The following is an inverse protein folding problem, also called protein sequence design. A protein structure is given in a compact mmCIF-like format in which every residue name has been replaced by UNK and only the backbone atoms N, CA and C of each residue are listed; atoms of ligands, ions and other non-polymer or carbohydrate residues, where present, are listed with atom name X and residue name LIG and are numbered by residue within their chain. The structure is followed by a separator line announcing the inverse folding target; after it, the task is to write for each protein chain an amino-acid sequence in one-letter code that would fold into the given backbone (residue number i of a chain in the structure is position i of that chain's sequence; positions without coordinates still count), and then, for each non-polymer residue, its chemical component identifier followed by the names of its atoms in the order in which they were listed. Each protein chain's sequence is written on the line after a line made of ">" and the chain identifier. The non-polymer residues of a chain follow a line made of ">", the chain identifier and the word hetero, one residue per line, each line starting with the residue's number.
data_IF_862470588554
#
_entry.id   IF_862470588554
#
_cell.length_a   1.000
_cell.length_b   1.000
_cell.length_c   1.000
_cell.angle_alpha   90.00
_cell.angle_beta   90.00
_cell.angle_gamma   90.00
#
_symmetry.space_group_name_H-M   'P 1'
#
loop_
_entity.id
_entity.type
_entity.pdbx_description
1 polymer ?
#
# COMPACT_ATOMS: atom_id res chain seq x y z
N UNK A 1 -9.27 13.67 15.22
CA UNK A 1 -8.95 12.56 14.18
C UNK A 1 -7.49 13.00 13.74
N UNK A 2 -6.88 12.08 14.17
CA UNK A 2 -5.07 12.00 13.91
C UNK A 2 -5.08 11.48 12.53
N UNK A 3 -4.28 12.20 11.37
CA UNK A 3 -3.60 12.80 10.05
C UNK A 3 -4.33 11.06 9.62
N UNK A 4 -5.04 10.25 8.47
CA UNK A 4 -5.50 9.52 8.05
C UNK A 4 -3.89 8.55 7.39
N UNK A 5 -3.90 7.48 7.66
CA UNK A 5 -2.75 6.56 7.40
C UNK A 5 -3.02 5.76 6.41
N UNK A 6 -2.37 5.55 5.12
CA UNK A 6 -2.84 4.59 3.93
C UNK A 6 -2.13 4.35 3.59
N UNK A 7 -1.93 2.61 2.73
CA UNK A 7 -0.93 2.39 2.38
C UNK A 7 -1.36 1.77 0.99
N UNK A 8 -0.46 1.81 0.64
CA UNK A 8 -0.76 1.30 -1.05
C UNK A 8 0.02 0.03 -1.52
N UNK A 9 -0.88 -0.90 -2.06
CA UNK A 9 -0.49 -2.03 -2.42
C UNK A 9 0.12 -1.69 -3.69
N UNK A 10 0.69 -3.02 -4.28
CA UNK A 10 1.41 -3.24 -5.87
C UNK A 10 -0.07 -2.38 -6.93
N UNK A 11 -1.30 -2.88 -7.03
CA UNK A 11 -1.80 -2.65 -7.54
C UNK A 11 -2.72 -0.94 -7.76
N UNK A 12 -2.54 -0.04 -6.58
CA UNK A 12 -2.85 1.39 -6.97
C UNK A 12 -1.60 2.15 -7.00
N UNK A 13 -0.33 1.42 -6.38
CA UNK A 13 0.69 2.05 -6.87
C UNK A 13 1.14 1.89 -8.36
N UNK A 14 0.89 0.99 -8.98
CA UNK A 14 0.94 0.83 -10.61
C UNK A 14 -0.39 1.83 -11.61
N UNK A 15 -1.50 1.32 -10.60
CA UNK A 15 -2.44 3.02 -10.70
C UNK A 15 -2.01 4.21 -10.84
N UNK A 16 -1.06 4.73 -9.91
CA UNK A 16 -0.71 6.03 -10.11
C UNK A 16 0.15 5.88 -10.99
N UNK A 17 1.14 5.23 -10.99
CA UNK A 17 2.09 5.20 -12.39
C UNK A 17 1.73 5.27 -13.87
N UNK A 18 0.42 4.70 -13.95
CA UNK A 18 0.40 4.75 -15.16
C UNK A 18 -0.80 5.70 -15.46
N UNK A 19 -1.19 6.94 -16.28
CA UNK A 19 -1.55 7.84 -16.09
C UNK A 19 -2.90 7.25 -16.89
N UNK A 20 -3.25 6.16 -17.64
CA UNK A 20 -4.01 5.79 -18.60
C UNK A 20 -4.79 5.13 -17.67
N UNK A 21 -4.23 4.38 -16.64
CA UNK A 21 -5.02 3.66 -15.38
C UNK A 21 -6.62 4.73 -15.16
N UNK A 22 -7.62 4.11 -15.23
CA UNK A 22 -9.04 4.88 -14.93
C UNK A 22 -9.03 5.00 -13.73
N UNK A 23 -8.48 4.72 -12.54
CA UNK A 23 -8.16 5.17 -11.46
C UNK A 23 -6.88 5.87 -11.00
N UNK A 24 -6.19 6.19 -12.06
CA UNK A 24 -4.89 7.00 -11.71
C UNK A 24 -5.80 8.80 -10.77
N UNK A 25 -6.85 9.17 -11.26
CA UNK A 25 -7.01 10.51 -10.98
C UNK A 25 -7.46 10.16 -9.63
N UNK A 26 -8.13 8.84 -8.74
CA UNK A 26 -8.93 9.01 -7.63
C UNK A 26 -7.61 8.55 -6.43
N UNK A 27 -6.63 7.42 -7.12
CA UNK A 27 -5.42 7.59 -6.48
C UNK A 27 -4.48 8.52 -5.88
N UNK A 28 -4.47 9.71 -7.26
CA UNK A 28 -3.37 10.50 -7.03
C UNK A 28 -4.48 11.94 -6.36
N UNK A 29 -5.57 11.76 -5.94
CA UNK A 29 -6.08 13.09 -5.38
C UNK A 29 -5.58 12.40 -3.79
N UNK A 30 -5.23 11.14 -3.35
CA UNK A 30 -5.08 10.52 -1.94
C UNK A 30 -3.54 11.44 -1.53
N UNK A 31 -2.40 11.31 -3.05
CA UNK A 31 -1.14 11.64 -2.57
C UNK A 31 -1.65 13.43 -2.91
N UNK A 32 -1.99 14.06 -3.38
CA UNK A 32 -2.55 15.30 -3.10
C UNK A 32 -3.14 15.86 -1.86
N UNK A 33 -3.41 15.02 -1.20
CA UNK A 33 -4.15 15.23 0.04
C UNK A 33 -3.20 14.73 1.64
N UNK A 34 -2.07 13.65 0.59
CA UNK A 34 -0.71 13.82 1.89
C UNK A 34 -0.23 15.26 1.42
N UNK A 35 0.30 16.19 0.60
CA UNK A 35 0.73 17.05 0.31
C UNK A 35 0.20 17.87 1.16
N UNK A 36 -1.23 18.14 1.23
CA UNK A 36 -1.92 19.37 1.94
C UNK A 36 -1.89 18.65 3.62
N UNK A 37 -0.97 18.04 4.00
CA UNK A 37 -1.03 17.24 5.35
C UNK A 37 -2.30 16.68 6.19
N UNK A 38 -3.31 16.18 4.99
CA UNK A 38 -4.57 15.51 5.18
C UNK A 38 -3.88 13.92 5.62
N UNK A 39 -3.33 13.53 5.74
CA UNK A 39 -3.20 12.32 6.02
C UNK A 39 -1.66 11.74 5.29
N UNK A 40 -0.71 10.79 5.70
CA UNK A 40 0.08 10.13 4.98
C UNK A 40 0.11 8.38 4.33
N UNK A 41 0.79 8.63 3.23
CA UNK A 41 0.82 7.56 2.34
C UNK A 41 1.92 6.33 2.70
N UNK A 42 1.99 5.76 2.50
CA UNK A 42 3.14 4.54 2.70
C UNK A 42 3.06 3.33 1.76
N UNK A 43 3.76 3.40 1.61
CA UNK A 43 4.76 2.40 0.20
C UNK A 43 5.43 0.90 0.52
N UNK A 44 4.72 -0.02 0.99
CA UNK A 44 5.54 -1.20 0.81
C UNK A 44 6.55 -1.65 -0.15
N UNK A 45 7.50 -1.64 0.25
CA UNK A 45 9.08 -1.86 -0.46
C UNK A 45 8.80 -3.18 -1.40
N UNK A 46 8.15 -4.58 -1.04
CA UNK A 46 7.85 -5.54 -1.33
C UNK A 46 6.88 -5.26 -2.17
N UNK A 47 5.66 -4.79 -2.28
CA UNK A 47 4.67 -3.90 -2.83
C UNK A 47 4.67 -3.83 -4.31
N UNK A 48 5.52 -2.27 -3.85
CA UNK A 48 6.92 -1.91 -4.85
C UNK A 48 7.15 -2.46 -6.12
N UNK A 49 8.10 -4.05 -5.78
CA UNK A 49 9.18 -4.41 -6.12
C UNK A 49 8.46 -5.47 -7.10
N UNK A 50 6.87 -5.85 -6.55
CA UNK A 50 5.93 -6.78 -7.36
C UNK A 50 5.60 -5.75 -8.74
N UNK A 51 4.79 -4.56 -7.93
CA UNK A 51 4.42 -3.39 -9.14
C UNK A 51 5.39 -2.84 -10.49
N UNK A 52 6.23 -2.95 -9.79
CA UNK A 52 8.00 -2.62 -10.92
C UNK A 52 8.75 -3.73 -11.78
N UNK A 53 7.56 -4.98 -11.17
CA UNK A 53 8.51 -6.47 -11.74
C UNK A 53 6.93 -6.52 -13.03
N UNK A 54 5.99 -5.78 -12.80
CA UNK A 54 4.48 -5.71 -13.90
C UNK A 54 4.51 -4.64 -14.73
N UNK A 55 5.19 -3.14 -14.04
CA UNK A 55 5.62 -2.26 -15.03
C UNK A 55 6.50 -1.47 -14.18
N UNK A 56 7.55 -1.48 -15.74
CA UNK A 56 9.25 -1.31 -15.26
C UNK A 56 8.84 0.33 -15.00
N UNK A 57 9.84 1.08 -14.11
CA UNK A 57 10.12 2.25 -13.54
C UNK A 57 9.02 2.53 -12.26
N UNK A 58 8.32 1.89 -12.02
CA UNK A 58 7.35 2.46 -11.04
C UNK A 58 7.92 2.28 -9.59
N UNK A 59 8.95 1.67 -9.40
CA UNK A 59 9.48 1.49 -8.04
C UNK A 59 10.90 3.31 -7.89
N UNK A 60 11.36 3.09 -9.12
CA UNK A 60 11.63 4.75 -8.95
C UNK A 60 10.93 5.81 -9.03
N UNK A 61 9.84 5.92 -9.83
CA UNK A 61 8.94 6.87 -9.64
C UNK A 61 8.31 7.49 -8.84
N UNK A 62 7.90 6.00 -7.89
CA UNK A 62 6.94 5.70 -6.14
C UNK A 62 8.47 6.59 -5.13
N UNK A 63 9.24 6.17 -5.43
CA UNK A 63 10.40 6.32 -4.47
C UNK A 63 10.98 8.32 -4.49
N UNK A 64 10.53 8.51 -6.08
CA UNK A 64 10.77 9.99 -6.30
C UNK A 64 9.63 11.18 -5.78
N UNK A 65 8.62 10.75 -5.38
CA UNK A 65 7.48 11.18 -4.69
C UNK A 65 7.67 11.59 -3.34
N UNK A 66 7.51 12.85 -3.16
CA UNK A 66 8.02 13.41 -2.10
C UNK A 66 7.15 13.33 -0.61
N UNK A 67 5.63 12.88 -0.65
CA UNK A 67 4.45 12.42 -0.27
C UNK A 67 3.98 11.14 0.49
N UNK A 68 5.22 10.30 0.12
CA UNK A 68 5.16 9.27 0.26
C UNK A 68 6.28 8.44 0.76
N UNK A 69 5.93 7.75 2.10
CA UNK A 69 7.20 7.17 3.04
C UNK A 69 7.32 5.68 2.46
N UNK A 70 8.15 5.18 1.33
CA UNK A 70 8.43 3.94 1.59
C UNK A 70 8.96 3.04 2.97
N UNK A 71 7.82 1.75 3.21
CA UNK A 71 7.74 1.04 4.42
C UNK A 71 8.69 0.16 3.58
N UNK A 72 10.21 0.13 4.88
CA UNK A 72 10.97 -1.22 4.61
C UNK A 72 10.20 -2.56 5.31
N UNK A 73 10.99 -3.31 4.09
CA UNK A 73 11.06 -4.86 5.00
C UNK A 73 12.26 -5.46 5.49
N UNK A 74 11.57 -5.25 6.95
CA UNK A 74 12.60 -5.55 7.89
C UNK A 74 12.62 -7.11 8.32
N UNK A 75 13.06 -7.59 10.04
CA UNK A 75 12.71 -8.63 10.06
C UNK A 75 11.35 -9.13 10.62
N UNK A 76 10.56 -7.65 11.40
CA UNK A 76 9.00 -8.16 12.03
C UNK A 76 8.10 -8.10 10.09
N UNK A 77 8.65 -7.85 9.65
CA UNK A 77 7.81 -7.71 8.11
C UNK A 77 7.93 -9.24 7.78
N UNK A 78 9.36 -9.64 7.51
CA UNK A 78 9.73 -10.92 7.17
C UNK A 78 8.96 -11.76 7.69
N UNK A 79 9.15 -11.98 9.61
CA UNK A 79 8.15 -13.35 9.89
C UNK A 79 6.89 -13.25 9.86
N UNK A 80 6.44 -11.59 9.87
CA UNK A 80 4.72 -11.75 9.77
C UNK A 80 4.36 -12.48 8.01
N UNK A 81 5.41 -11.81 6.67
CA UNK A 81 5.03 -11.90 5.67
C UNK A 81 5.56 -14.19 5.24
N UNK A 82 6.75 -14.54 6.46
CA UNK A 82 6.14 -15.91 6.06
C UNK A 82 5.14 -16.44 6.73
N UNK A 83 4.78 -16.05 7.44
CA UNK A 83 3.43 -17.17 8.15
C UNK A 83 2.19 -17.13 7.40
N UNK A 84 2.18 -15.68 6.71
CA UNK A 84 1.03 -15.16 5.83
C UNK A 84 0.89 -16.20 4.81
N UNK A 85 2.25 -15.87 3.88
CA UNK A 85 3.26 -17.28 2.70
C UNK A 85 2.26 -18.49 3.09
N UNK A 86 2.55 -19.29 4.42
CA UNK A 86 2.42 -20.51 4.78
C UNK A 86 0.93 -20.59 5.09
N UNK A 87 0.25 -19.42 5.08
CA UNK A 87 -1.10 -19.71 4.93
C UNK A 87 -1.97 -19.32 3.48
N UNK A 88 -0.98 -19.40 2.39
CA UNK A 88 -1.64 -19.19 0.95
C UNK A 88 -1.63 -17.73 0.44
N UNK A 89 -1.12 -16.99 1.28
CA UNK A 89 -1.66 -15.69 0.91
C UNK A 89 -0.20 -15.13 -0.12
N UNK A 90 -1.11 -14.39 -1.11
CA UNK A 90 0.24 -13.85 -1.91
C UNK A 90 1.19 -13.24 -1.89
N UNK A 91 2.86 -13.46 -1.97
CA UNK A 91 3.48 -12.52 -2.01
C UNK A 91 3.65 -11.24 -2.12
N UNK A 92 2.54 -10.49 -3.02
CA UNK A 92 2.13 -9.35 -3.69
C UNK A 92 1.57 -8.67 -2.72
N UNK A 93 0.79 -9.35 -1.89
CA UNK A 93 -0.06 -8.96 -0.39
C UNK A 93 0.53 -8.94 0.75
N UNK A 94 1.70 -9.75 1.01
CA UNK A 94 2.21 -10.16 2.31
C UNK A 94 2.49 -8.99 2.92
N UNK A 95 3.14 -8.29 2.36
CA UNK A 95 3.56 -7.04 3.08
C UNK A 95 2.57 -5.43 3.15
N UNK A 96 2.27 -5.42 1.91
CA UNK A 96 0.63 -4.17 2.40
C UNK A 96 0.07 -4.76 3.54
N UNK A 97 -0.32 -6.24 3.83
CA UNK A 97 -0.88 -6.91 4.92
C UNK A 97 -0.25 -6.56 6.61
N UNK A 98 1.34 -6.59 6.21
CA UNK A 98 1.95 -6.51 7.36
C UNK A 98 2.18 -4.55 8.08
N UNK A 99 1.99 -4.10 6.55
CA UNK A 99 1.83 -2.76 7.13
C UNK A 99 0.30 -2.14 7.56
N UNK A 100 -0.52 -2.37 7.18
CA UNK A 100 -1.84 -1.78 7.45
C UNK A 100 -2.50 -2.47 8.68
N UNK A 101 -2.13 -3.45 9.05
CA UNK A 101 -2.43 -4.33 10.52
C UNK A 101 -2.40 -2.90 11.59
N UNK A 102 -3.02 -3.00 12.95
CA UNK A 102 -3.06 -2.95 14.21
C UNK A 102 -1.91 -2.75 14.51
N UNK A 103 -0.86 -2.03 14.68
CA UNK A 103 -0.12 -1.98 15.39
C UNK A 103 0.51 -0.96 16.65
N UNK A 104 1.86 -1.11 17.43
CA UNK A 104 1.96 0.40 18.54
C UNK A 104 1.84 1.27 17.72
N UNK A 105 2.29 1.82 16.81
CA UNK A 105 2.28 3.08 16.09
C UNK A 105 1.23 3.09 15.51
N UNK A 106 0.15 2.24 15.21
CA UNK A 106 -1.25 2.64 14.67
C UNK A 106 -2.43 1.28 15.26
N UNK A 107 -2.66 1.96 16.66
CA UNK A 107 -3.23 1.13 16.74
C UNK A 107 -4.77 0.69 16.16
N UNK A 108 -5.26 1.44 15.31
CA UNK A 108 -6.38 1.29 14.38
C UNK A 108 -6.05 0.63 13.52
N UNK A 109 -4.90 -0.06 13.03
CA UNK A 109 -4.65 -0.10 11.96
C UNK A 109 -4.66 0.93 10.92
N UNK A 110 -4.01 0.86 9.44
CA UNK A 110 -3.72 1.79 8.59
C UNK A 110 -4.95 1.58 7.52
N UNK A 111 -5.29 2.22 6.79
CA UNK A 111 -6.23 1.62 5.56
C UNK A 111 -5.06 1.06 4.31
N UNK A 112 -5.64 0.18 3.44
CA UNK A 112 -5.05 -0.23 2.49
C UNK A 112 -5.77 0.04 1.23
N UNK A 113 -5.10 0.85 0.64
CA UNK A 113 -5.85 1.30 -0.82
C UNK A 113 -5.59 0.21 -1.58
N UNK A 114 -6.48 -0.31 -2.58
CA UNK A 114 -6.06 -1.13 -3.70
C UNK A 114 -6.91 -1.92 -4.53
N UNK A 115 -6.88 -2.14 -5.50
CA UNK A 115 -8.09 -1.90 -6.68
C UNK A 115 -8.59 -3.43 -6.36
N UNK A 116 -8.34 -4.17 -5.61
CA UNK A 116 -8.94 -5.87 -5.21
C UNK A 116 -9.18 -6.05 -3.83
N UNK A 117 -9.96 -5.15 -2.84
CA UNK A 117 -10.38 -5.12 -1.58
C UNK A 117 -10.57 -6.62 -1.45
N UNK A 118 -10.96 -7.76 -2.23
CA UNK A 118 -11.39 -8.91 -2.15
C UNK A 118 -10.26 -10.11 -1.01
N UNK A 119 -8.78 -10.03 -2.00
CA UNK A 119 -7.88 -10.36 -1.93
C UNK A 119 -7.34 -9.99 -0.43
N UNK A 120 -7.59 -9.24 0.24
CA UNK A 120 -7.55 -8.62 1.91
C UNK A 120 -8.89 -9.11 2.74
N UNK A 121 -9.48 -9.89 2.40
CA UNK A 121 -11.01 -10.28 3.20
C UNK A 121 -10.07 -11.38 4.27
N UNK A 122 -10.63 -11.44 5.45
CA UNK A 122 -10.14 -11.98 6.53
C UNK A 122 -8.70 -11.55 7.49
N UNK A 123 -8.10 -10.84 6.54
CA UNK A 123 -6.77 -10.69 6.98
C UNK A 123 -6.52 -9.70 8.10
N UNK A 124 -7.65 -8.80 8.52
CA UNK A 124 -7.74 -7.79 10.12
C UNK A 124 -7.63 -6.65 9.31
N UNK A 125 -7.04 -6.24 8.01
CA UNK A 125 -6.84 -5.14 7.59
C UNK A 125 -8.10 -4.33 6.67
N UNK A 126 -7.96 -3.03 6.73
CA UNK A 126 -9.20 -2.45 6.37
C UNK A 126 -8.76 -1.87 4.68
N UNK A 127 -9.22 -3.08 3.87
CA UNK A 127 -9.14 -2.32 2.42
C UNK A 127 -10.00 -1.75 1.63
N UNK A 128 -9.52 -0.99 0.87
CA UNK A 128 -10.26 0.00 0.52
C UNK A 128 -10.64 0.36 -0.79
N UNK A 129 -11.63 0.16 -1.62
CA UNK A 129 -11.32 0.83 -3.40
C UNK A 129 -11.10 2.36 -3.34
N UNK A 130 -10.28 2.66 -4.60
CA UNK A 130 -10.61 4.24 -4.44
C UNK A 130 -11.57 5.14 -5.07
N UNK A 131 -12.52 4.51 -5.43
CA UNK A 131 -13.51 5.09 -5.49
C UNK A 131 -14.92 5.38 -4.83
N UNK A 132 -14.50 4.58 -3.37
CA UNK A 132 -15.20 4.03 -2.17
C UNK A 132 -14.74 5.48 -1.14
#
# INVERSE_FOLDING_TARGET
>A
MGPIAVVLDHTTAAALHDPKDPYNEAVAAFYVQASGGLGTLYAPVLSLTVGDSEQSGLLPYIHGLRFITIEPFDTEAALTAAALLHAGYSWAAVHAIHAARPSADFPAGRFLLTLTPDVYEGTGVQAVHPDQ
#
